data_IF_107634213250
#
_entry.id   IF_107634213250
#
_cell.length_a   1.000
_cell.length_b   1.000
_cell.length_c   1.000
_cell.angle_alpha   90.00
_cell.angle_beta   90.00
_cell.angle_gamma   90.00
#
_symmetry.space_group_name_H-M   'P 1'
#
loop_
_entity.id
_entity.type
_entity.pdbx_description
1 polymer ?
#
# COMPACT_ATOMS: atom_id res chain seq x y z
N UNK A 1 -44.08 -44.83 10.43
CA UNK A 1 -43.33 -44.17 11.22
C UNK A 1 -42.06 -44.46 11.74
N UNK A 2 -41.13 -43.64 11.34
CA UNK A 2 -40.59 -42.56 10.96
C UNK A 2 -39.98 -42.30 10.23
N UNK A 3 -39.49 -41.13 8.90
CA UNK A 3 -39.25 -40.16 8.34
C UNK A 3 -37.77 -40.43 8.47
N UNK A 4 -36.71 -40.46 7.19
CA UNK A 4 -35.47 -40.06 7.19
C UNK A 4 -35.20 -39.11 5.82
N UNK A 5 -34.55 -37.85 6.09
CA UNK A 5 -35.25 -36.68 5.29
C UNK A 5 -33.72 -36.95 4.45
N UNK A 6 -33.45 -37.24 3.68
CA UNK A 6 -32.09 -37.24 3.02
C UNK A 6 -31.75 -35.66 2.25
N UNK A 7 -31.19 -35.22 3.05
CA UNK A 7 -31.20 -33.68 2.34
C UNK A 7 -29.69 -33.97 0.89
N UNK A 8 -30.13 -33.62 -0.20
CA UNK A 8 -29.04 -33.66 -1.39
C UNK A 8 -27.97 -32.68 -0.78
N UNK A 9 -26.69 -33.14 -1.28
CA UNK A 9 -25.57 -32.36 -1.24
C UNK A 9 -24.84 -31.34 -1.35
N UNK A 10 -24.53 -30.64 -0.96
CA UNK A 10 -24.52 -29.29 -1.30
C UNK A 10 -23.91 -28.84 -3.08
N UNK A 11 -24.91 -28.06 -3.56
CA UNK A 11 -24.17 -28.05 -5.21
C UNK A 11 -22.65 -27.00 -4.66
N UNK A 12 -21.69 -27.27 -6.14
CA UNK A 12 -20.15 -27.13 -5.87
C UNK A 12 -20.94 -25.38 -6.71
N UNK A 13 -20.48 -24.60 -5.87
CA UNK A 13 -21.07 -22.59 -6.78
C UNK A 13 -19.79 -22.66 -7.26
N UNK A 14 -20.16 -23.46 -8.86
CA UNK A 14 -20.35 -22.78 -10.31
C UNK A 14 -19.87 -21.06 -10.50
N UNK A 15 -18.22 -21.27 -10.88
CA UNK A 15 -17.99 -19.28 -11.49
C UNK A 15 -17.65 -18.41 -10.65
N UNK A 16 -17.52 -18.29 -9.04
CA UNK A 16 -16.79 -17.18 -8.86
C UNK A 16 -15.56 -16.88 -9.08
N UNK A 17 -14.91 -15.95 -8.97
CA UNK A 17 -13.84 -16.15 -9.23
C UNK A 17 -12.64 -15.49 -8.19
N UNK A 18 -11.76 -16.53 -7.64
CA UNK A 18 -10.79 -16.51 -6.91
C UNK A 18 -10.49 -15.48 -6.18
N UNK A 19 -10.95 -15.00 -4.84
CA UNK A 19 -10.39 -13.74 -3.98
C UNK A 19 -11.87 -12.57 -4.73
N UNK A 20 -12.38 -12.75 -5.09
CA UNK A 20 -14.11 -11.75 -5.36
C UNK A 20 -14.78 -11.90 -3.74
N UNK A 21 -15.47 -10.93 -3.75
CA UNK A 21 -16.68 -10.90 -2.76
C UNK A 21 -17.60 -10.96 -3.02
N UNK A 22 -18.13 -11.94 -2.80
CA UNK A 22 -19.76 -12.72 -3.36
C UNK A 22 -20.07 -12.29 -5.17
N UNK A 23 -18.76 -12.65 -5.44
CA UNK A 23 -18.70 -12.35 -6.89
C UNK A 23 -18.16 -10.91 -7.81
N UNK A 24 -18.15 -10.28 -6.98
CA UNK A 24 -17.39 -8.69 -7.17
C UNK A 24 -15.90 -8.52 -7.28
N UNK A 25 -15.63 -8.07 -7.86
CA UNK A 25 -14.35 -7.37 -7.75
C UNK A 25 -13.95 -6.68 -6.22
N UNK A 26 -14.84 -5.55 -5.82
CA UNK A 26 -14.34 -4.88 -4.97
C UNK A 26 -15.81 -4.54 -4.00
N UNK A 27 -15.74 -4.16 -2.75
CA UNK A 27 -16.61 -3.79 -1.91
C UNK A 27 -17.71 -2.75 -2.45
N UNK A 28 -16.94 -1.53 -3.57
CA UNK A 28 -17.52 -1.29 -4.29
C UNK A 28 -18.54 -0.89 -5.24
N UNK A 29 -18.18 -2.20 -5.87
CA UNK A 29 -19.07 -2.95 -7.28
C UNK A 29 -20.19 -3.46 -6.26
N UNK A 30 -19.78 -4.23 -4.99
CA UNK A 30 -20.83 -5.22 -4.44
C UNK A 30 -21.76 -4.10 -4.12
N UNK A 31 -21.68 -3.04 -3.29
CA UNK A 31 -22.34 -2.17 -3.04
C UNK A 31 -23.12 -1.27 -4.54
N UNK A 32 -22.56 -0.71 -5.37
CA UNK A 32 -23.16 -0.34 -6.31
C UNK A 32 -24.44 -1.25 -7.16
N UNK A 33 -23.67 -2.91 -7.12
CA UNK A 33 -24.31 -3.73 -7.77
C UNK A 33 -25.92 -4.00 -7.05
N UNK A 34 -25.94 -3.75 -5.96
CA UNK A 34 -27.26 -4.62 -4.78
C UNK A 34 -27.55 -3.42 -4.06
N UNK A 35 -27.75 -2.28 -3.96
CA UNK A 35 -28.41 -0.35 -3.84
C UNK A 35 -28.58 -0.15 -4.37
N UNK A 36 -29.93 0.48 -4.07
CA UNK A 36 -31.04 1.54 -4.99
C UNK A 36 -29.98 2.41 -4.98
N UNK A 37 -29.64 3.25 -6.17
CA UNK A 37 -28.91 4.54 -6.06
C UNK A 37 -28.84 5.84 -5.23
N UNK A 38 -29.86 6.12 -4.47
CA UNK A 38 -29.69 6.92 -3.23
C UNK A 38 -29.10 6.27 -2.34
N UNK A 39 -29.52 5.10 -2.09
CA UNK A 39 -28.96 4.47 -0.76
C UNK A 39 -27.22 3.87 -1.31
N UNK A 40 -27.36 3.61 -2.34
CA UNK A 40 -25.33 3.77 -2.57
C UNK A 40 -24.75 5.11 -2.52
N UNK A 41 -25.21 6.34 -3.23
CA UNK A 41 -24.87 7.44 -2.58
C UNK A 41 -24.39 7.54 -1.38
N UNK A 42 -25.54 7.62 -0.89
CA UNK A 42 -25.78 7.78 0.93
C UNK A 42 -24.12 6.81 1.58
N UNK A 43 -24.10 5.71 1.53
CA UNK A 43 -23.27 4.83 1.45
C UNK A 43 -22.16 5.24 1.47
N UNK A 44 -21.53 5.56 -0.08
CA UNK A 44 -20.68 5.88 -0.71
C UNK A 44 -20.38 7.28 -0.07
N UNK A 45 -21.06 8.22 0.56
CA UNK A 45 -20.12 9.11 1.11
C UNK A 45 -20.12 9.05 2.45
N UNK A 46 -20.57 7.90 3.42
CA UNK A 46 -20.05 7.75 4.65
C UNK A 46 -18.63 6.91 4.27
N UNK A 47 -18.43 5.77 3.30
CA UNK A 47 -17.39 4.96 3.16
C UNK A 47 -16.23 5.64 2.83
N UNK A 48 -16.42 6.51 1.71
CA UNK A 48 -15.09 7.17 1.20
C UNK A 48 -15.13 8.88 1.29
N UNK A 49 -16.25 9.23 1.60
CA UNK A 49 -15.99 10.30 2.35
C UNK A 49 -16.11 11.37 0.99
N UNK A 50 -16.37 12.75 1.33
CA UNK A 50 -16.26 13.94 -0.10
C UNK A 50 -14.95 14.50 0.02
N UNK A 51 -14.71 14.74 -1.16
CA UNK A 51 -13.60 16.23 -1.55
C UNK A 51 -14.10 17.21 -2.23
N UNK A 52 -13.73 18.14 -1.15
CA UNK A 52 -14.46 19.84 -1.34
C UNK A 52 -15.94 19.83 -1.21
N UNK A 53 -16.88 19.15 -0.80
CA UNK A 53 -18.01 18.52 -0.13
C UNK A 53 -18.63 18.14 -1.44
N UNK A 54 -18.06 17.06 -3.12
CA UNK A 54 -18.68 16.57 -3.48
C UNK A 54 -17.95 15.23 -3.58
N UNK A 55 -18.82 14.31 -4.36
CA UNK A 55 -18.56 13.05 -4.86
C UNK A 55 -17.26 12.71 -5.27
N UNK A 56 -16.15 12.17 -5.24
CA UNK A 56 -15.22 11.89 -5.87
C UNK A 56 -15.34 11.87 -7.73
N UNK A 57 -14.58 12.70 -8.50
CA UNK A 57 -14.88 12.86 -10.08
C UNK A 57 -13.94 11.57 -10.92
N UNK A 58 -14.70 10.53 -11.53
CA UNK A 58 -13.89 9.84 -12.47
C UNK A 58 -13.41 10.63 -13.12
N UNK A 59 -11.40 10.44 -13.94
CA UNK A 59 -11.10 11.07 -14.99
C UNK A 59 -11.45 10.19 -16.26
N UNK A 60 -11.37 10.91 -17.37
CA UNK A 60 -11.54 10.20 -18.35
C UNK A 60 -10.07 9.44 -18.69
N UNK A 61 -9.48 8.80 -19.27
CA UNK A 61 -8.54 8.28 -19.76
C UNK A 61 -8.11 8.29 -21.07
N UNK A 62 -7.03 8.80 -21.96
CA UNK A 62 -6.45 7.96 -23.41
C UNK A 62 -6.88 7.22 -23.81
N UNK A 63 -7.10 6.79 -24.80
CA UNK A 63 -7.12 5.28 -25.82
C UNK A 63 -6.26 5.00 -25.55
N UNK A 64 -4.91 5.08 -25.97
CA UNK A 64 -3.90 4.83 -25.27
C UNK A 64 -3.50 3.70 -24.28
N UNK A 65 -4.00 4.41 -23.10
CA UNK A 65 -4.42 3.80 -21.58
C UNK A 65 -4.99 2.33 -21.51
N UNK A 66 -6.27 2.57 -22.12
CA UNK A 66 -7.19 1.70 -22.07
C UNK A 66 -7.05 1.02 -22.99
N UNK A 67 -6.32 1.06 -24.22
CA UNK A 67 -6.14 -0.05 -25.30
C UNK A 67 -4.99 -0.62 -24.81
N UNK A 68 -3.84 -0.25 -23.75
CA UNK A 68 -2.67 -1.04 -23.18
C UNK A 68 -3.63 -1.95 -22.09
N UNK A 69 -4.50 -1.37 -21.51
CA UNK A 69 -4.93 -2.17 -20.21
C UNK A 69 -6.02 -3.39 -20.79
N UNK A 70 -6.41 -3.12 -22.16
CA UNK A 70 -7.33 -4.19 -22.43
C UNK A 70 -6.35 -5.40 -23.36
N UNK A 71 -5.17 -5.61 -24.22
CA UNK A 71 -4.50 -5.98 -24.82
C UNK A 71 -3.31 -6.67 -23.41
N UNK A 72 -3.58 -6.03 -22.33
CA UNK A 72 -2.85 -6.63 -21.19
C UNK A 72 -3.51 -7.35 -20.17
N UNK A 73 -5.31 -6.89 -20.33
CA UNK A 73 -5.80 -7.59 -19.45
C UNK A 73 -5.53 -7.10 -18.15
N UNK A 74 -5.30 -5.52 -17.42
CA UNK A 74 -5.37 -5.23 -16.05
C UNK A 74 -6.54 -4.32 -16.13
N UNK A 75 -6.83 -4.08 -15.17
CA UNK A 75 -7.75 -2.84 -14.63
C UNK A 75 -7.11 -1.52 -14.39
N UNK A 76 -7.71 -0.37 -14.93
CA UNK A 76 -7.53 0.73 -14.84
C UNK A 76 -8.50 1.89 -14.38
N UNK A 77 -8.22 2.58 -13.51
CA UNK A 77 -9.04 3.32 -12.52
C UNK A 77 -8.69 4.94 -12.23
N UNK A 78 -9.34 6.21 -12.87
CA UNK A 78 -9.16 7.27 -12.30
C UNK A 78 -9.97 8.29 -11.89
N UNK A 79 -9.20 9.33 -11.02
CA UNK A 79 -9.79 9.97 -9.87
C UNK A 79 -9.68 11.59 -9.76
N UNK A 80 -10.29 12.64 -9.77
CA UNK A 80 -9.35 13.90 -8.98
C UNK A 80 -9.52 14.08 -7.60
N UNK A 81 -8.84 14.63 -6.92
CA UNK A 81 -9.10 14.95 -5.77
C UNK A 81 -8.10 16.80 -6.16
N UNK A 82 -9.45 17.58 -5.57
CA UNK A 82 -9.13 18.91 -5.70
C UNK A 82 -9.28 19.90 -4.43
N UNK A 83 -8.39 20.99 -4.45
CA UNK A 83 -8.50 21.90 -3.17
C UNK A 83 -9.20 23.11 -4.09
N UNK A 84 -9.42 24.02 -2.69
CA UNK A 84 -10.03 24.90 -3.03
C UNK A 84 -9.23 26.26 -3.27
N UNK A 85 -10.26 27.03 -4.41
CA UNK A 85 -8.95 28.30 -5.18
C UNK A 85 -8.32 28.68 -4.08
N UNK A 86 -6.52 29.15 -4.28
CA UNK A 86 -5.74 30.20 -3.85
C UNK A 86 -5.69 31.07 -4.31
N UNK A 87 -5.19 32.45 -3.33
CA UNK A 87 -5.61 33.62 -4.24
C UNK A 87 -4.11 34.02 -4.45
N UNK A 88 -2.92 33.69 -3.58
CA UNK A 88 -1.97 33.51 -3.35
C UNK A 88 -0.91 32.49 -3.78
N UNK A 89 -1.56 31.52 -4.44
CA UNK A 89 -1.08 30.27 -4.65
C UNK A 89 -1.93 29.44 -6.20
N UNK A 90 -1.14 29.37 -7.17
CA UNK A 90 -1.61 28.21 -8.00
C UNK A 90 -1.82 27.38 -7.92
N UNK A 91 -2.74 26.27 -8.43
CA UNK A 91 -3.02 24.92 -8.22
C UNK A 91 -1.59 24.33 -8.27
N UNK A 92 -1.74 23.49 -7.25
CA UNK A 92 -0.09 22.25 -7.64
C UNK A 92 -0.35 20.66 -8.03
N UNK A 93 -1.38 20.66 -9.45
CA UNK A 93 -2.09 19.38 -9.95
C UNK A 93 -0.83 18.58 -9.44
N UNK A 94 -1.01 17.00 -9.46
CA UNK A 94 -0.11 16.30 -9.47
C UNK A 94 -0.52 15.00 -9.98
N UNK A 95 -0.20 14.41 -10.87
CA UNK A 95 -1.16 12.93 -11.17
C UNK A 95 -0.23 11.77 -10.64
N UNK A 96 -0.77 10.81 -9.74
CA UNK A 96 -0.11 9.97 -8.82
C UNK A 96 -0.67 8.59 -9.44
N UNK A 97 0.27 7.53 -9.84
CA UNK A 97 -0.15 6.19 -9.85
C UNK A 97 0.23 4.84 -8.80
N UNK A 98 -0.66 4.14 -8.79
CA UNK A 98 -0.36 3.30 -7.86
C UNK A 98 -0.52 1.96 -9.05
N UNK A 99 0.23 0.83 -9.00
CA UNK A 99 0.27 -0.17 -9.61
C UNK A 99 0.21 -1.39 -8.54
N UNK A 100 -0.79 -2.58 -8.56
CA UNK A 100 -0.95 -3.64 -8.20
C UNK A 100 -0.71 -4.27 -9.13
N UNK A 101 -0.06 -5.85 -8.92
CA UNK A 101 0.29 -6.90 -9.94
C UNK A 101 -0.02 -8.39 -9.01
N UNK A 102 0.18 -9.77 -9.65
CA UNK A 102 0.27 -10.71 -9.23
C UNK A 102 2.07 -11.00 -9.94
N UNK A 103 2.25 -11.86 -9.57
CA UNK A 103 3.79 -12.96 -10.46
C UNK A 103 2.60 -13.26 -11.41
N UNK A 104 4.11 -13.98 -12.43
CA UNK A 104 3.93 -13.80 -13.74
C UNK A 104 3.90 -15.01 -14.36
N UNK A 105 4.79 -15.99 -13.47
CA UNK A 105 5.21 -17.73 -13.95
C UNK A 105 5.69 -18.08 -12.35
N UNK A 106 5.20 -19.71 -11.95
CA UNK A 106 5.08 -20.46 -10.82
C UNK A 106 6.63 -20.26 -10.10
N UNK A 107 6.78 -20.60 -9.01
CA UNK A 107 7.61 -20.51 -7.89
C UNK A 107 8.97 -21.24 -7.84
N UNK A 108 8.37 -21.86 -8.68
CA UNK A 108 9.12 -23.26 -9.14
C UNK A 108 10.15 -23.06 -9.95
N UNK A 109 9.84 -21.64 -11.33
CA UNK A 109 10.63 -21.19 -12.17
C UNK A 109 12.27 -21.00 -11.86
N UNK A 110 13.38 -20.62 -12.64
CA UNK A 110 14.40 -20.35 -12.58
C UNK A 110 14.40 -19.15 -11.81
N UNK A 111 14.80 -18.27 -10.86
CA UNK A 111 14.63 -17.03 -10.21
C UNK A 111 14.70 -15.95 -11.41
N UNK A 112 15.85 -15.94 -11.62
CA UNK A 112 16.02 -14.99 -12.99
C UNK A 112 14.53 -15.05 -14.25
N UNK A 113 13.99 -15.98 -14.52
CA UNK A 113 13.43 -15.99 -15.36
C UNK A 113 11.50 -15.51 -14.72
N UNK A 114 11.69 -15.74 -13.41
CA UNK A 114 10.47 -15.01 -12.21
C UNK A 114 10.58 -13.54 -12.42
N UNK A 115 11.71 -13.28 -12.36
CA UNK A 115 12.17 -11.90 -11.97
C UNK A 115 11.95 -10.85 -13.80
N UNK A 116 12.31 -11.21 -14.72
CA UNK A 116 12.17 -10.71 -15.83
C UNK A 116 10.91 -11.17 -15.83
N UNK A 117 9.96 -12.02 -15.94
CA UNK A 117 8.64 -12.13 -16.11
C UNK A 117 7.84 -11.40 -15.42
N UNK A 118 8.15 -10.64 -14.36
CA UNK A 118 7.42 -9.89 -13.63
C UNK A 118 7.68 -8.10 -14.14
N UNK A 119 8.73 -7.73 -14.44
CA UNK A 119 9.20 -6.94 -15.34
C UNK A 119 8.55 -6.61 -16.88
N UNK A 120 8.62 -7.96 -17.42
CA UNK A 120 7.78 -7.52 -18.88
C UNK A 120 6.13 -7.54 -18.35
N UNK A 121 5.71 -8.17 -17.24
CA UNK A 121 4.14 -7.97 -17.09
C UNK A 121 3.95 -6.37 -16.65
N UNK A 122 5.11 -6.02 -15.85
CA UNK A 122 4.37 -4.59 -15.26
C UNK A 122 4.86 -3.69 -16.32
N UNK A 123 5.82 -3.68 -17.30
CA UNK A 123 6.07 -2.29 -18.64
C UNK A 123 5.03 -2.34 -18.80
N UNK A 124 4.05 -2.62 -19.48
CA UNK A 124 2.80 -2.43 -19.98
C UNK A 124 2.05 -1.17 -19.54
N UNK A 125 2.12 -1.52 -18.19
CA UNK A 125 1.16 -0.69 -16.92
C UNK A 125 1.95 0.55 -16.51
N UNK A 126 2.95 0.45 -16.75
CA UNK A 126 4.10 1.84 -16.34
C UNK A 126 3.94 2.75 -18.25
N UNK A 127 3.85 1.75 -19.15
CA UNK A 127 3.96 2.40 -20.51
C UNK A 127 2.55 2.99 -20.48
N UNK A 128 1.14 2.37 -19.92
CA UNK A 128 -0.40 2.81 -20.04
C UNK A 128 -0.13 4.15 -18.52
N UNK A 129 0.57 3.98 -17.56
CA UNK A 129 0.72 5.32 -17.09
C UNK A 129 1.85 6.74 -17.37
N UNK A 130 2.81 6.24 -17.87
CA UNK A 130 3.34 7.02 -18.97
C UNK A 130 2.32 8.19 -20.16
N UNK A 131 1.97 6.87 -20.85
CA UNK A 131 0.51 7.43 -21.86
C UNK A 131 -0.69 8.49 -20.90
N UNK A 132 -1.02 8.52 -19.67
CA UNK A 132 -2.01 9.06 -18.72
C UNK A 132 -1.24 10.06 -18.16
N UNK A 133 0.39 10.61 -18.41
CA UNK A 133 1.02 11.68 -17.89
C UNK A 133 1.36 11.83 -16.36
N UNK A 134 1.54 10.26 -16.05
CA UNK A 134 1.66 10.11 -14.24
C UNK A 134 2.66 11.12 -13.88
N UNK A 135 2.96 11.83 -13.26
CA UNK A 135 4.35 12.34 -13.07
C UNK A 135 4.75 11.63 -11.69
N UNK A 136 4.10 10.67 -10.72
CA UNK A 136 5.18 9.50 -9.70
C UNK A 136 4.41 8.87 -9.50
N UNK A 137 4.81 7.01 -9.93
CA UNK A 137 4.39 5.85 -9.74
C UNK A 137 5.01 5.38 -8.52
N UNK A 138 3.86 4.34 -8.07
CA UNK A 138 4.66 3.83 -7.40
C UNK A 138 4.55 2.19 -7.11
N UNK A 139 4.93 1.47 -7.28
CA UNK A 139 4.88 -0.32 -6.93
C UNK A 139 4.69 -0.87 -5.37
N UNK A 140 4.35 -1.67 -5.92
CA UNK A 140 4.13 -2.80 -4.45
C UNK A 140 4.91 -3.42 -3.59
N UNK A 141 4.70 -3.81 -2.91
CA UNK A 141 6.33 -4.25 -1.96
C UNK A 141 6.75 -5.13 -2.24
N UNK A 142 8.08 -5.56 -2.84
CA UNK A 142 8.83 -6.46 -2.95
C UNK A 142 8.42 -6.86 -4.38
N UNK A 143 8.16 -6.42 -5.35
CA UNK A 143 7.31 -5.81 -6.61
C UNK A 143 8.24 -6.97 -7.58
N UNK A 144 9.57 -7.35 -7.49
CA UNK A 144 10.33 -8.42 -8.39
C UNK A 144 10.51 -9.18 -8.28
N UNK A 145 9.68 -10.03 -6.79
CA UNK A 145 9.66 -11.45 -6.06
C UNK A 145 8.44 -11.56 -5.64
N UNK A 146 8.47 -13.28 -5.99
CA UNK A 146 7.37 -13.87 -4.31
C UNK A 146 7.56 -13.53 -3.45
N UNK A 147 6.42 -13.39 -2.82
CA UNK A 147 6.55 -12.93 -1.45
C UNK A 147 7.07 -14.22 -0.81
N UNK A 148 8.13 -14.66 -0.58
CA UNK A 148 8.36 -16.05 -0.29
C UNK A 148 9.56 -15.96 1.31
N UNK A 149 8.97 -15.19 1.64
CA UNK A 149 9.02 -14.56 3.38
C UNK A 149 8.32 -16.05 4.44
N UNK A 150 7.42 -16.53 3.79
CA UNK A 150 7.02 -17.50 4.53
C UNK A 150 7.38 -18.86 4.95
N UNK A 151 8.19 -19.21 3.82
CA UNK A 151 9.09 -20.14 3.48
C UNK A 151 10.15 -20.42 4.61
N UNK A 152 10.81 -19.14 4.84
CA UNK A 152 11.61 -18.87 5.90
C UNK A 152 13.37 -18.99 5.43
N UNK A 153 13.29 -20.05 4.31
CA UNK A 153 14.18 -20.41 3.43
C UNK A 153 15.55 -19.68 2.74
N UNK A 154 16.32 -19.45 2.71
CA UNK A 154 17.27 -18.57 2.29
C UNK A 154 17.89 -18.46 1.08
N UNK A 155 17.59 -19.37 -0.21
CA UNK A 155 17.76 -19.42 -1.28
C UNK A 155 17.04 -18.18 -2.27
N UNK A 156 15.82 -17.92 -1.41
CA UNK A 156 15.02 -16.59 -1.60
C UNK A 156 15.78 -15.15 -1.81
N UNK A 157 16.96 -15.13 -0.74
CA UNK A 157 18.17 -14.24 -0.81
C UNK A 157 18.66 -13.48 -2.11
N UNK A 158 18.83 -14.61 -3.25
CA UNK A 158 19.62 -14.51 -4.66
C UNK A 158 18.30 -13.29 -5.49
N UNK A 159 17.12 -13.32 -4.91
CA UNK A 159 16.59 -12.32 -5.75
C UNK A 159 17.12 -10.64 -5.18
N UNK A 160 17.57 -10.50 -4.16
CA UNK A 160 18.27 -9.57 -3.23
C UNK A 160 19.44 -8.69 -4.34
N UNK A 161 18.81 -7.55 -4.81
CA UNK A 161 19.76 -7.03 -5.41
C UNK A 161 20.59 -5.37 -5.07
N UNK A 162 21.74 -4.98 -5.34
CA UNK A 162 22.31 -3.35 -5.02
C UNK A 162 21.26 -2.47 -5.30
N UNK A 163 21.04 -1.43 -4.71
CA UNK A 163 20.31 -0.45 -5.00
C UNK A 163 20.22 0.32 -6.28
N UNK A 164 21.49 -0.02 -6.87
CA UNK A 164 21.55 0.73 -8.45
C UNK A 164 21.29 -0.96 -9.45
N UNK A 165 21.21 -2.40 -9.13
CA UNK A 165 20.44 -2.83 -9.56
C UNK A 165 20.03 -3.30 -11.01
N UNK A 166 19.76 -4.68 -11.33
CA UNK A 166 18.53 -4.54 -12.75
C UNK A 166 17.38 -3.87 -12.72
N UNK A 167 16.52 -3.80 -11.61
CA UNK A 167 15.32 -3.56 -11.47
C UNK A 167 15.30 -1.63 -11.21
N UNK A 168 16.17 -1.09 -11.13
CA UNK A 168 16.37 0.31 -10.65
C UNK A 168 16.84 0.41 -11.83
N UNK A 169 17.76 -0.19 -12.68
CA UNK A 169 18.21 0.00 -14.44
C UNK A 169 16.99 0.14 -15.44
N UNK A 170 16.11 -0.85 -14.87
CA UNK A 170 14.78 -1.05 -15.70
C UNK A 170 14.09 0.26 -15.79
N UNK A 171 13.68 0.60 -14.44
CA UNK A 171 12.86 1.59 -14.03
C UNK A 171 13.18 2.88 -13.97
N UNK A 172 14.95 3.47 -14.25
CA UNK A 172 15.64 4.47 -14.58
C UNK A 172 15.64 4.88 -15.69
N UNK A 173 15.45 3.75 -16.99
CA UNK A 173 15.08 4.45 -18.40
C UNK A 173 13.90 4.74 -18.38
N UNK A 174 12.61 3.84 -18.13
CA UNK A 174 11.44 4.17 -18.24
C UNK A 174 10.47 5.69 -17.27
N UNK A 175 11.68 5.77 -16.53
CA UNK A 175 11.49 7.54 -15.24
C UNK A 175 11.89 8.39 -16.40
N UNK A 176 13.15 8.67 -17.44
CA UNK A 176 13.16 8.91 -17.96
C UNK A 176 12.79 9.14 -19.31
N UNK A 177 12.18 7.92 -19.99
CA UNK A 177 11.31 8.24 -21.35
C UNK A 177 9.97 8.82 -21.06
N UNK A 178 9.44 8.80 -19.46
CA UNK A 178 8.43 9.24 -19.08
C UNK A 178 8.14 10.66 -18.48
N UNK A 179 9.14 11.40 -18.49
CA UNK A 179 9.24 12.28 -17.22
C UNK A 179 8.24 12.04 -16.09
N UNK A 180 8.86 10.82 -14.98
CA UNK A 180 8.11 10.08 -14.01
C UNK A 180 8.98 9.80 -13.14
N UNK A 181 8.59 10.47 -12.03
CA UNK A 181 9.18 9.92 -10.57
C UNK A 181 8.79 8.30 -10.35
N UNK A 182 9.55 7.30 -9.87
CA UNK A 182 9.24 6.45 -10.11
C UNK A 182 9.89 5.64 -8.65
N UNK A 183 8.40 4.95 -7.55
CA UNK A 183 8.93 4.39 -5.93
C UNK A 183 8.78 3.20 -6.40
N UNK A 184 10.20 2.48 -5.89
CA UNK A 184 10.24 0.93 -6.20
C UNK A 184 11.04 0.39 -5.11
N UNK A 185 9.94 -0.44 -4.66
CA UNK A 185 10.43 -1.13 -3.54
C UNK A 185 10.77 -2.67 -3.87
N UNK A 186 11.94 -2.80 -3.33
CA UNK A 186 12.71 -4.16 -3.52
C UNK A 186 13.48 -4.64 -2.54
N UNK A 187 13.83 -5.83 -2.09
CA UNK A 187 14.86 -6.98 -1.47
C UNK A 187 16.41 -6.08 -1.74
N UNK A 188 16.57 -5.33 -1.10
CA UNK A 188 18.22 -4.57 -1.46
C UNK A 188 19.07 -5.58 -0.53
N UNK A 189 20.03 -5.99 -1.39
CA UNK A 189 21.56 -6.12 -0.89
C UNK A 189 22.73 -5.11 -0.86
N UNK A 190 22.67 -5.06 0.38
CA UNK A 190 24.12 -3.51 0.82
C UNK A 190 25.03 -4.08 0.78
N UNK A 191 26.03 -4.14 -0.45
CA UNK A 191 27.57 -4.57 -0.91
C UNK A 191 28.25 -3.95 -0.29
N UNK A 192 28.32 -2.80 0.69
CA UNK A 192 28.96 -2.02 1.01
C UNK A 192 28.54 -1.96 2.59
N UNK A 193 27.95 -2.98 3.40
CA UNK A 193 27.63 -3.34 4.60
C UNK A 193 27.52 -4.65 4.76
N UNK A 194 28.75 -5.45 4.48
CA UNK A 194 28.67 -7.19 4.55
C UNK A 194 27.85 -7.95 3.61
N UNK A 195 26.76 -7.57 2.68
CA UNK A 195 25.94 -7.96 1.94
C UNK A 195 24.95 -8.31 2.61
N UNK A 196 24.11 -6.88 3.57
CA UNK A 196 23.51 -7.47 4.38
C UNK A 196 21.98 -7.38 3.92
N UNK A 197 20.86 -7.74 4.17
CA UNK A 197 19.71 -7.93 3.28
C UNK A 197 18.88 -6.68 3.74
N UNK A 198 17.99 -5.92 3.08
CA UNK A 198 17.17 -5.14 3.35
C UNK A 198 15.99 -5.12 2.70
N UNK A 199 14.46 -4.61 3.35
CA UNK A 199 14.06 -4.30 2.61
C UNK A 199 13.70 -2.66 2.80
N UNK A 200 13.58 -2.39 1.06
CA UNK A 200 14.09 -0.77 0.49
C UNK A 200 13.21 -0.37 -0.62
N UNK A 201 13.06 0.94 -0.11
CA UNK A 201 12.59 1.48 -1.05
C UNK A 201 13.33 2.25 -1.83
N UNK A 202 13.87 2.33 -3.61
CA UNK A 202 14.26 3.42 -4.39
C UNK A 202 13.77 4.20 -4.76
N UNK A 203 13.84 5.38 -4.11
CA UNK A 203 13.10 6.84 -4.78
C UNK A 203 13.96 6.84 -6.44
N UNK A 204 13.69 7.12 -7.59
CA UNK A 204 14.07 7.60 -8.83
C UNK A 204 13.67 8.69 -9.21
N UNK A 205 14.35 9.89 -9.82
CA UNK A 205 13.68 11.21 -10.55
C UNK A 205 13.61 10.94 -11.61
N UNK A 206 12.83 12.36 -11.78
CA UNK A 206 12.05 11.72 -13.17
C UNK A 206 13.47 12.10 -14.81
N UNK A 207 14.57 12.38 -14.12
CA UNK A 207 15.65 12.04 -15.11
C UNK A 207 16.31 10.61 -15.01
N UNK A 208 15.87 9.88 -14.28
CA UNK A 208 16.25 8.61 -13.98
C UNK A 208 17.40 8.33 -13.12
N UNK A 209 17.96 9.39 -12.27
CA UNK A 209 18.47 9.47 -11.66
C UNK A 209 18.11 8.73 -9.97
N UNK A 210 18.98 8.36 -9.16
CA UNK A 210 18.30 7.65 -8.11
C UNK A 210 18.48 8.48 -6.70
N UNK A 211 17.48 9.56 -5.88
CA UNK A 211 17.37 10.47 -5.34
C UNK A 211 17.49 9.95 -4.32
N UNK A 212 17.61 8.82 -4.15
CA UNK A 212 18.10 8.30 -2.18
C UNK A 212 17.02 6.69 -1.98
N UNK A 213 17.22 6.03 -0.95
CA UNK A 213 17.05 5.16 -0.69
C UNK A 213 15.85 5.52 1.10
N UNK A 214 14.81 4.81 1.25
CA UNK A 214 14.23 4.23 2.46
C UNK A 214 13.91 2.74 2.93
N UNK A 215 14.95 2.37 4.19
CA UNK A 215 14.27 0.80 4.35
C UNK A 215 13.34 1.23 5.63
N UNK A 216 12.39 -0.45 5.50
CA UNK A 216 11.16 -0.16 6.17
C UNK A 216 11.94 -0.83 7.76
N UNK A 217 11.10 0.47 8.26
CA UNK A 217 10.89 0.89 9.99
C UNK A 217 10.43 -0.60 11.09
N UNK A 218 9.72 -0.58 10.34
CA UNK A 218 8.78 -1.59 11.18
C UNK A 218 9.08 -3.27 10.70
N UNK A 219 9.58 -4.29 11.17
CA UNK A 219 9.49 -5.66 10.44
C UNK A 219 8.69 -6.66 11.42
N UNK A 220 7.69 -7.55 10.38
CA UNK A 220 6.85 -8.24 11.19
C UNK A 220 7.30 -9.62 11.77
N UNK A 221 6.65 -10.06 12.25
CA UNK A 221 7.32 -11.38 12.87
C UNK A 221 5.60 -12.50 13.32
N UNK A 222 4.90 -11.89 12.37
CA UNK A 222 3.30 -12.30 12.59
C UNK A 222 3.25 -13.38 11.76
N UNK A 223 2.60 -14.64 12.22
CA UNK A 223 2.33 -15.74 11.10
C UNK A 223 3.12 -15.86 10.13
N UNK A 224 2.52 -15.65 9.01
CA UNK A 224 3.32 -16.24 7.36
C UNK A 224 4.53 -14.78 7.01
N UNK A 225 4.11 -13.80 7.87
CA UNK A 225 4.98 -12.91 7.32
C UNK A 225 6.51 -12.61 8.84
N UNK A 226 7.32 -14.00 8.10
CA UNK A 226 8.47 -14.27 9.04
C UNK A 226 9.29 -13.07 7.91
N UNK A 227 9.00 -12.07 8.26
CA UNK A 227 10.43 -11.01 7.74
C UNK A 227 11.78 -10.87 8.23
N UNK A 228 11.51 -10.93 9.46
CA UNK A 228 12.70 -10.50 10.30
C UNK A 228 13.68 -11.71 10.13
N UNK A 229 13.34 -12.83 9.99
CA UNK A 229 14.41 -13.97 9.71
C UNK A 229 15.04 -13.26 8.27
N UNK A 230 14.79 -12.38 7.34
CA UNK A 230 15.84 -12.52 6.30
C UNK A 230 16.53 -10.73 6.87
N UNK A 231 15.36 -9.77 6.98
CA UNK A 231 16.12 -8.47 7.28
C UNK A 231 15.74 -7.64 8.69
N UNK A 232 17.10 -6.89 9.00
CA UNK A 232 16.63 -6.34 10.37
C UNK A 232 15.82 -4.68 10.53
N UNK A 233 15.29 -4.43 11.43
CA UNK A 233 14.75 -2.80 11.39
C UNK A 233 15.35 -1.60 10.42
N UNK A 234 14.94 -1.19 9.59
CA UNK A 234 15.55 0.34 9.25
C UNK A 234 16.22 1.36 9.74
N UNK A 235 17.44 1.55 9.13
CA UNK A 235 18.27 2.74 9.75
C UNK A 235 18.35 3.86 9.33
N UNK A 236 17.31 4.06 8.18
CA UNK A 236 17.41 5.53 7.23
C UNK A 236 16.43 6.60 7.54
N UNK A 237 15.66 6.03 9.15
CA UNK A 237 14.57 7.69 9.53
C UNK A 237 13.31 7.58 8.71
N UNK A 238 12.96 8.55 8.75
CA UNK A 238 11.90 8.83 8.11
C UNK A 238 12.39 9.47 7.52
N UNK A 239 12.85 9.62 5.65
CA UNK A 239 13.23 10.65 4.83
C UNK A 239 11.85 10.93 3.90
N UNK A 240 11.77 12.21 3.73
CA UNK A 240 11.40 12.55 2.51
C UNK A 240 12.09 13.21 1.35
N UNK A 241 11.57 12.48 0.52
CA UNK A 241 12.03 13.02 -0.63
C UNK A 241 11.53 14.38 -1.82
N UNK A 242 11.97 15.40 -1.78
CA UNK A 242 11.79 16.41 -2.52
C UNK A 242 12.07 16.28 -3.64
N UNK A 243 10.44 16.33 -4.58
CA UNK A 243 10.94 16.07 -6.55
C UNK A 243 10.46 17.56 -6.64
N UNK A 244 10.44 16.72 -8.31
CA UNK A 244 10.20 18.37 -9.34
C UNK A 244 8.74 18.17 -9.11
N UNK A 245 7.50 17.00 -8.68
CA UNK A 245 6.51 16.81 -8.50
C UNK A 245 5.58 17.14 -7.15
N UNK A 246 6.42 17.07 -5.63
CA UNK A 246 5.91 17.23 -4.69
C UNK A 246 7.12 16.61 -3.73
N UNK A 247 6.70 16.46 -2.39
CA UNK A 247 7.90 15.83 -1.22
C UNK A 247 7.03 14.79 -0.94
N UNK A 248 7.48 13.62 -1.10
CA UNK A 248 7.01 12.27 -1.21
C UNK A 248 7.66 11.17 -0.06
N UNK A 249 7.18 10.66 0.77
CA UNK A 249 7.62 9.94 1.46
C UNK A 249 7.08 8.12 1.21
N UNK A 250 7.92 6.92 1.58
CA UNK A 250 6.98 5.92 1.75
C UNK A 250 7.03 5.16 3.27
N UNK A 251 5.91 4.94 3.89
CA UNK A 251 5.82 3.58 4.70
C UNK A 251 5.33 2.25 4.24
N UNK A 252 6.65 1.69 4.51
CA UNK A 252 6.43 0.04 3.61
C UNK A 252 6.02 -0.62 4.75
N UNK A 253 4.44 -1.38 4.08
CA UNK A 253 4.14 -2.30 4.63
C UNK A 253 3.73 -2.46 5.71
N UNK A 254 4.28 -3.25 6.52
CA UNK A 254 3.52 -3.04 8.68
C UNK A 254 4.16 -1.68 9.01
N UNK A 255 4.46 -1.23 8.93
CA UNK A 255 4.78 0.16 8.89
C UNK A 255 3.17 0.88 8.89
N UNK A 256 2.91 0.55 8.09
CA UNK A 256 0.92 1.05 8.48
C UNK A 256 0.47 0.68 9.34
N UNK A 257 0.76 -0.37 9.96
CA UNK A 257 -0.07 -0.49 11.90
C UNK A 257 0.58 0.52 12.69
N UNK A 258 1.45 1.40 12.61
CA UNK A 258 2.35 2.65 13.65
C UNK A 258 1.98 3.48 13.16
N UNK A 259 1.21 4.43 13.83
CA UNK A 259 0.52 5.73 13.95
C UNK A 259 2.14 6.87 14.10
N UNK A 260 2.83 6.65 14.60
CA UNK A 260 4.25 6.79 14.80
C UNK A 260 4.64 7.26 13.84
N UNK A 261 4.98 6.08 12.84
CA UNK A 261 5.82 6.32 11.94
C UNK A 261 5.02 7.14 10.65
N UNK A 262 3.58 7.08 10.71
CA UNK A 262 2.87 8.25 9.86
C UNK A 262 3.17 9.63 9.96
N UNK A 263 3.34 9.80 11.51
CA UNK A 263 3.33 10.72 11.78
C UNK A 263 4.57 11.65 11.41
N UNK A 264 5.64 10.74 12.32
CA UNK A 264 7.55 11.01 11.69
C UNK A 264 7.43 11.90 10.80
N UNK A 265 7.03 11.21 9.15
CA UNK A 265 6.74 11.69 7.53
C UNK A 265 5.94 12.67 7.61
N UNK A 266 5.36 13.10 8.18
CA UNK A 266 4.67 14.45 8.42
C UNK A 266 5.01 15.20 8.87
N UNK A 267 6.03 14.78 9.65
CA UNK A 267 6.53 16.08 10.57
C UNK A 267 7.82 16.89 9.73
N UNK A 268 8.16 15.48 8.66
CA UNK A 268 8.98 15.92 7.88
C UNK A 268 8.70 16.70 6.81
N UNK A 269 7.91 16.71 6.51
CA UNK A 269 6.60 17.65 5.80
C UNK A 269 6.18 16.92 4.12
N UNK A 270 5.92 15.66 4.72
CA UNK A 270 5.20 14.55 3.48
C UNK A 270 4.10 15.11 3.15
N UNK A 271 3.59 15.49 1.60
CA UNK A 271 2.70 16.21 1.17
C UNK A 271 1.91 14.45 0.83
N UNK A 272 2.76 13.54 -0.10
CA UNK A 272 2.37 12.27 -0.40
C UNK A 272 3.05 11.35 0.57
N UNK A 273 2.32 9.91 1.11
CA UNK A 273 3.17 8.91 1.78
C UNK A 273 2.69 7.75 1.08
N UNK A 274 3.26 7.00 0.47
CA UNK A 274 2.96 5.84 -0.45
C UNK A 274 3.19 4.30 0.94
N UNK A 275 2.30 3.49 0.62
CA UNK A 275 2.41 2.07 1.28
C UNK A 275 2.68 1.25 0.34
N UNK A 276 3.52 1.02 -0.06
CA UNK A 276 3.67 -0.34 -0.53
C UNK A 276 3.31 -1.50 0.12
N UNK A 277 2.70 -2.52 -0.37
CA UNK A 277 2.49 -3.99 0.82
C UNK A 277 2.18 -4.87 0.77
N UNK A 278 2.64 -6.23 1.27
CA UNK A 278 2.03 -7.23 0.36
C UNK A 278 0.86 -8.13 2.14
N UNK A 279 0.10 -8.04 2.01
CA UNK A 279 -0.65 -8.47 2.79
C UNK A 279 -1.97 -9.57 2.44
N UNK A 280 -2.53 -10.62 3.34
CA UNK A 280 -3.36 -11.75 2.83
C UNK A 280 -4.52 -11.95 4.17
N UNK A 281 -5.04 -12.42 4.31
CA UNK A 281 -6.05 -12.81 5.29
C UNK A 281 -7.02 -11.87 5.61
N UNK A 282 -8.36 -12.19 6.22
CA UNK A 282 -9.53 -11.86 7.15
C UNK A 282 -9.01 -11.15 7.98
N UNK A 283 -8.00 -11.42 8.85
CA UNK A 283 -7.90 -10.13 9.99
C UNK A 283 -7.03 -8.95 9.19
N UNK A 284 -6.04 -8.85 8.24
CA UNK A 284 -5.71 -8.00 7.96
C UNK A 284 -6.40 -7.04 7.02
N UNK A 285 -7.56 -7.05 6.28
CA UNK A 285 -8.38 -7.22 5.43
C UNK A 285 -9.25 -6.00 6.19
N UNK A 286 -10.14 -6.00 7.24
CA UNK A 286 -10.46 -5.07 7.79
C UNK A 286 -9.88 -3.84 8.23
N UNK A 287 -8.29 -3.86 8.42
CA UNK A 287 -7.72 -2.67 8.60
C UNK A 287 -7.25 -1.68 7.63
N UNK A 288 -6.95 -2.32 6.26
CA UNK A 288 -6.66 -1.56 5.21
C UNK A 288 -7.06 -0.93 4.71
N UNK A 289 -9.42 -0.64 5.05
CA UNK A 289 -9.62 1.02 4.76
C UNK A 289 -9.51 1.90 5.83
N UNK A 290 -8.45 1.11 7.02
CA UNK A 290 -8.79 1.98 7.83
C UNK A 290 -7.38 2.97 8.37
N UNK A 291 -6.27 2.33 8.27
CA UNK A 291 -5.11 2.78 8.99
C UNK A 291 -4.75 3.53 8.18
N UNK A 292 -4.38 3.51 6.31
CA UNK A 292 -4.12 4.85 5.38
C UNK A 292 -4.97 5.73 5.56
N UNK A 293 -5.88 5.53 5.90
CA UNK A 293 -7.23 6.75 5.50
C UNK A 293 -7.06 7.23 7.20
N UNK A 294 -6.81 6.57 8.17
CA UNK A 294 -6.90 7.80 9.14
C UNK A 294 -5.46 8.56 9.14
N UNK A 295 -4.33 7.75 8.77
CA UNK A 295 -2.95 8.77 8.45
C UNK A 295 -2.91 9.69 7.72
N UNK A 296 -3.38 9.59 6.55
CA UNK A 296 -3.78 10.54 5.92
C UNK A 296 -4.50 12.03 6.31
N UNK A 297 -5.64 11.94 7.48
CA UNK A 297 -6.56 12.54 8.00
C UNK A 297 -5.13 13.07 9.37
N UNK A 298 -5.28 12.23 10.03
CA UNK A 298 -4.75 12.55 11.50
C UNK A 298 -3.05 13.72 10.95
N UNK A 299 -2.88 13.33 9.58
CA UNK A 299 -1.49 14.69 9.21
C UNK A 299 -2.01 15.25 8.43
N UNK A 300 -2.91 15.54 7.57
CA UNK A 300 -3.21 16.18 6.63
C UNK A 300 -2.38 16.29 5.38
N UNK A 301 -1.71 14.93 4.62
CA UNK A 301 -1.34 14.53 3.28
C UNK A 301 -2.24 13.28 2.61
N UNK A 302 -1.58 13.34 1.55
CA UNK A 302 -2.13 11.99 0.96
C UNK A 302 -1.56 11.09 1.24
N UNK A 303 -2.43 9.83 0.92
CA UNK A 303 -1.65 8.38 1.31
C UNK A 303 -1.99 7.51 -0.10
N UNK A 304 -1.00 6.78 -0.37
CA UNK A 304 -1.06 6.03 -1.52
C UNK A 304 -1.02 4.96 -0.99
N UNK A 305 -2.34 3.52 -1.05
CA UNK A 305 -1.97 2.34 -0.47
C UNK A 305 -2.34 1.13 -1.45
N UNK A 306 -1.39 0.25 -1.65
CA UNK A 306 -0.86 -0.74 -2.45
C UNK A 306 -0.82 -2.05 -1.64
N UNK A 307 -1.56 -2.78 -2.60
CA UNK A 307 -1.50 -4.44 -1.79
C UNK A 307 -1.11 -5.26 -3.23
N UNK A 308 -0.26 -6.08 -3.17
CA UNK A 308 -0.52 -7.01 -4.07
C UNK A 308 -1.62 -8.05 -4.31
N UNK A 309 -1.94 -8.72 -5.81
CA UNK A 309 -2.76 -9.18 -5.78
C UNK A 309 -2.53 -11.01 -5.96
N UNK A 310 -3.54 -11.65 -5.64
CA UNK A 310 -3.41 -12.91 -6.04
C UNK A 310 -2.53 -14.05 -5.03
N UNK A 311 -2.59 -15.67 -5.11
CA UNK A 311 -2.37 -16.28 -4.61
C UNK A 311 -1.06 -17.52 -4.87
N UNK A 312 0.02 -16.79 -4.29
CA UNK A 312 1.12 -17.73 -4.67
C UNK A 312 1.20 -18.92 -3.58
N UNK A 313 2.08 -20.28 -4.29
CA UNK A 313 2.01 -21.11 -4.11
C UNK A 313 3.20 -21.66 -3.92
N UNK A 314 4.19 -22.12 -3.06
CA UNK A 314 5.53 -22.34 -2.84
C UNK A 314 5.59 -23.98 -3.13
N UNK A 315 7.65 -24.26 -3.63
CA UNK A 315 7.39 -25.47 -3.71
C UNK A 315 8.10 -26.55 -2.60
N UNK A 316 8.11 -26.17 -1.31
CA UNK A 316 7.71 -26.53 -0.14
C UNK A 316 7.28 -26.42 0.65
N UNK A 317 6.57 -27.17 1.53
CA UNK A 317 5.63 -26.76 2.59
C UNK A 317 6.14 -26.27 3.77
N UNK A 318 5.44 -25.38 4.28
CA UNK A 318 5.73 -24.40 5.07
C UNK A 318 4.37 -24.43 6.37
N UNK A 319 4.61 -24.06 7.69
CA UNK A 319 3.31 -23.46 8.82
C UNK A 319 3.50 -22.07 9.24
N UNK A 320 2.13 -21.74 9.28
CA UNK A 320 2.11 -20.46 9.84
C UNK A 320 2.16 -19.95 11.28
N UNK A 321 2.14 -20.88 12.21
CA UNK A 321 2.54 -20.52 13.86
C UNK A 321 1.34 -20.37 14.73
N UNK A 322 0.37 -21.19 13.95
CA UNK A 322 -1.60 -20.99 14.60
C UNK A 322 -1.68 -22.79 15.00
N UNK A 323 -0.96 -23.42 14.74
CA UNK A 323 -1.46 -24.77 15.05
C UNK A 323 -1.79 -25.96 13.66
N UNK A 324 -2.42 -25.27 12.70
CA UNK A 324 -2.63 -25.77 11.55
C UNK A 324 -1.70 -26.49 10.94
N UNK A 325 -2.06 -27.65 9.96
CA UNK A 325 -1.22 -28.57 8.86
C UNK A 325 -0.36 -27.67 8.18
N UNK A 326 0.71 -28.19 8.01
CA UNK A 326 1.84 -27.23 6.93
C UNK A 326 0.64 -27.22 5.57
N UNK A 327 1.30 -26.32 4.10
CA UNK A 327 0.88 -26.46 3.80
C UNK A 327 1.58 -25.29 2.66
N UNK A 328 1.04 -25.08 1.44
CA UNK A 328 2.23 -24.47 -0.09
C UNK A 328 1.58 -23.14 -0.17
N UNK A 329 0.74 -22.72 -0.36
CA UNK A 329 0.10 -21.30 -0.65
C UNK A 329 0.12 -20.17 0.55
N UNK A 330 0.65 -19.29 0.39
CA UNK A 330 0.70 -18.31 1.23
C UNK A 330 -0.55 -17.15 1.79
N UNK A 331 -1.76 -18.03 1.02
CA UNK A 331 -2.99 -17.11 1.03
C UNK A 331 -3.37 -16.05 0.26
N UNK A 332 -4.32 -15.93 0.22
CA UNK A 332 -4.98 -14.50 -1.23
C UNK A 332 -4.19 -13.34 -0.51
N UNK A 333 -3.42 -12.79 -1.69
CA UNK A 333 -3.10 -10.91 -1.32
C UNK A 333 -4.56 -10.43 -2.29
N UNK A 334 -4.80 -9.55 -1.46
CA UNK A 334 -6.83 -8.56 -1.92
C UNK A 334 -6.28 -7.66 -2.20
N UNK A 335 -5.65 -7.17 -2.60
CA UNK A 335 -4.95 -5.61 -3.62
C UNK A 335 -5.88 -4.93 -2.95
N UNK A 336 -7.10 -4.68 -3.18
CA UNK A 336 -8.26 -2.94 -2.60
C UNK A 336 -7.21 -1.69 -2.81
N UNK A 337 -6.27 -1.76 -3.67
CA UNK A 337 -4.96 -0.26 -3.64
C UNK A 337 -6.13 0.70 -3.97
N UNK A 338 -5.86 2.02 -2.76
CA UNK A 338 -6.67 3.16 -3.23
C UNK A 338 -6.23 3.95 -2.70
N UNK A 339 -6.59 5.26 -2.91
CA UNK A 339 -5.80 7.16 -2.55
C UNK A 339 -6.61 7.52 -1.36
N UNK A 340 -6.09 7.74 -0.42
CA UNK A 340 -7.00 8.69 0.65
C UNK A 340 -6.37 9.59 0.27
N UNK A 341 -7.01 10.96 0.85
CA UNK A 341 -6.67 12.32 0.87
C UNK A 341 -6.62 12.64 2.34
N UNK A 342 -6.26 13.99 2.55
CA UNK A 342 -6.27 14.89 3.69
C UNK A 342 -7.84 15.24 4.39
N UNK A 343 -7.98 15.26 3.58
CA UNK A 343 -10.38 15.87 3.92
C UNK A 343 -11.10 14.52 4.40
N UNK A 344 -10.40 13.37 4.77
CA UNK A 344 -10.93 12.01 4.76
C UNK A 344 -11.80 11.56 3.82
N UNK A 345 -11.62 11.79 2.72
CA UNK A 345 -11.88 11.32 1.07
C UNK A 345 -11.10 10.21 0.70
N UNK A 346 -11.31 9.53 -0.03
CA UNK A 346 -10.49 8.20 -0.99
C UNK A 346 -11.56 7.66 -1.98
N UNK A 347 -10.42 7.32 -2.96
CA UNK A 347 -10.78 6.81 -4.21
C UNK A 347 -11.42 4.65 -3.46
N UNK A 348 -12.89 5.19 -4.43
CA UNK A 348 -12.63 3.14 -4.60
C UNK A 348 -11.71 2.50 -4.19
N UNK A 349 -11.71 1.53 -4.09
CA UNK A 349 -10.32 0.83 -4.28
C UNK A 349 -10.15 -0.12 -5.79
N UNK A 350 -9.02 -0.91 -6.41
CA UNK A 350 -8.84 -1.59 -7.57
C UNK A 350 -9.94 -2.70 -6.76
N UNK A 351 -9.51 -3.84 -7.87
CA UNK A 351 -9.63 -5.06 -7.83
C UNK A 351 -8.91 -6.04 -7.24
N UNK A 352 -9.82 -6.52 -5.88
CA UNK A 352 -9.10 -7.53 -4.75
C UNK A 352 -8.31 -8.81 -5.80
N UNK A 353 -8.44 -9.11 -6.97
CA UNK A 353 -7.29 -10.41 -7.53
C UNK A 353 -7.69 -9.94 -8.74
N UNK A 354 -7.26 -8.65 -9.33
CA UNK A 354 -6.95 -7.97 -10.94
C UNK A 354 -5.56 -7.58 -10.68
N UNK A 355 -4.62 -7.44 -11.56
CA UNK A 355 -3.48 -7.01 -11.89
C UNK A 355 -4.37 -5.09 -12.18
N UNK A 356 -3.44 -4.05 -12.01
CA UNK A 356 -4.15 -2.45 -11.93
C UNK A 356 -3.43 -1.34 -11.72
N UNK A 357 -3.77 -0.51 -12.76
CA UNK A 357 -3.23 0.60 -12.36
C UNK A 357 -4.34 1.55 -12.12
N UNK A 358 -4.45 2.35 -10.69
CA UNK A 358 -4.83 3.67 -10.00
C UNK A 358 -4.31 4.99 -10.45
N UNK A 359 -5.01 5.65 -11.09
CA UNK A 359 -4.69 7.12 -11.43
C UNK A 359 -5.31 8.16 -10.64
N UNK A 360 -4.59 8.81 -9.90
CA UNK A 360 -5.18 10.31 -9.38
C UNK A 360 -4.51 11.45 -9.55
N UNK A 361 -5.45 12.23 -10.04
CA UNK A 361 -4.79 13.40 -9.92
C UNK A 361 -5.27 14.39 -8.56
N UNK A 362 -4.14 14.97 -8.08
CA UNK A 362 -4.66 15.78 -6.63
C UNK A 362 -3.68 16.98 -6.85
N UNK A 363 -4.49 17.99 -6.19
CA UNK A 363 -4.07 19.28 -5.61
C UNK A 363 -3.11 19.14 -4.34
N UNK A 364 -1.93 19.44 -4.22
CA UNK A 364 -1.28 19.39 -3.11
C UNK A 364 -1.78 20.50 -2.04
N UNK A 365 -2.07 21.95 -2.65
CA UNK A 365 -2.56 22.61 -1.92
C UNK A 365 -3.65 22.31 -0.95
N UNK A 366 -4.17 21.17 -1.05
CA UNK A 366 -5.24 20.53 -0.07
C UNK A 366 -4.72 19.58 1.23
N UNK A 367 -3.49 19.78 1.47
CA UNK A 367 -2.35 19.42 2.14
C UNK A 367 -2.45 20.78 3.25
N UNK A 368 -2.25 21.74 2.89
CA UNK A 368 -2.25 22.95 3.37
C UNK A 368 -4.00 23.68 4.25
N UNK A 369 -4.43 23.55 3.05
CA UNK A 369 -6.17 23.96 3.52
C UNK A 369 -6.54 22.88 4.85
N UNK A 370 -6.11 21.76 4.56
CA UNK A 370 -6.75 21.06 6.05
C UNK A 370 -6.08 21.09 6.96
N UNK A 371 -4.73 21.05 6.88
CA UNK A 371 -4.09 21.76 8.21
C UNK A 371 -4.28 22.88 8.33
N UNK A 372 -4.71 23.70 8.02
CA UNK A 372 -4.98 25.66 8.21
C UNK A 372 -6.74 25.29 8.96
N UNK A 373 -7.53 24.44 8.47
CA UNK A 373 -9.08 24.22 8.71
C UNK A 373 -9.00 23.82 10.02
N UNK A 374 -8.52 22.33 10.02
CA UNK A 374 -8.88 21.74 11.55
C UNK A 374 -7.51 21.97 12.63
N UNK A 375 -6.48 22.04 12.35
CA UNK A 375 -5.15 22.65 13.04
C UNK A 375 -4.81 21.42 13.55
N UNK A 376 -4.88 20.24 13.34
CA UNK A 376 -4.32 19.02 14.01
C UNK A 376 -2.88 19.55 14.08
N UNK A 377 -2.25 20.10 13.15
CA UNK A 377 -0.73 20.11 13.48
C UNK A 377 0.34 21.07 14.55
N UNK A 378 -1.07 21.87 14.61
CA UNK A 378 -0.69 23.42 15.53
C UNK A 378 -1.11 22.74 17.40
N UNK A 379 -2.68 22.12 17.27
CA UNK A 379 -2.99 21.56 18.49
C UNK A 379 -2.05 20.16 19.03
N UNK A 380 -1.43 19.62 18.27
CA UNK A 380 -0.24 18.36 18.22
C UNK A 380 0.22 18.43 19.61
N UNK A 381 0.46 18.93 20.53
CA UNK A 381 1.35 18.95 21.83
C UNK A 381 2.63 18.38 21.75
N UNK A 382 3.70 18.41 20.61
CA UNK A 382 4.97 17.36 20.40
C UNK A 382 4.98 17.54 21.68
N UNK A 383 5.59 18.41 22.03
CA UNK A 383 6.55 18.51 23.40
C UNK A 383 5.98 17.81 24.25
N UNK A 384 4.85 17.72 24.77
CA UNK A 384 4.46 16.93 26.10
C UNK A 384 4.78 15.63 25.64
N UNK A 385 4.52 14.91 24.25
CA UNK A 385 4.10 13.84 24.28
C UNK A 385 5.83 13.19 24.24
N UNK A 386 6.85 13.82 23.16
CA UNK A 386 8.54 14.02 23.62
C UNK A 386 8.49 13.49 24.92
N UNK A 387 8.14 14.47 25.91
CA UNK A 387 8.64 14.19 27.37
C UNK A 387 7.87 12.28 27.86
N UNK A 388 6.69 12.65 27.72
CA UNK A 388 6.24 10.91 27.83
C UNK A 388 6.91 9.68 26.93
N UNK A 389 7.05 9.95 25.88
CA UNK A 389 7.57 9.06 25.41
C UNK A 389 9.59 8.66 25.80
N UNK A 390 9.74 9.89 26.37
CA UNK A 390 11.23 9.75 27.14
C UNK A 390 10.95 9.10 28.16
N UNK A 391 9.95 9.50 28.74
CA UNK A 391 9.70 9.28 30.36
C UNK A 391 9.48 7.09 30.24
N UNK A 392 8.48 6.97 29.06
CA UNK A 392 8.22 5.80 28.91
C UNK A 392 9.26 4.45 28.85
N UNK A 393 10.03 5.21 28.37
CA UNK A 393 11.53 4.56 27.81
C UNK A 393 12.40 4.51 28.85
N UNK A 394 11.90 4.52 30.10
CA UNK A 394 13.23 4.40 31.35
C UNK A 394 13.01 3.12 31.50
N UNK A 395 13.34 2.31 32.42
CA UNK A 395 13.43 0.87 32.84
C UNK A 395 12.81 0.90 33.93
N UNK A 396 12.78 2.19 35.22
CA UNK A 396 11.86 2.50 36.40
C UNK A 396 10.18 2.90 35.55
N UNK A 397 10.00 3.29 34.82
CA UNK A 397 8.13 4.13 34.24
C UNK A 397 7.64 3.42 34.93
N UNK A 398 6.71 4.22 36.12
CA UNK A 398 5.63 3.51 36.56
C UNK A 398 4.65 4.57 35.84
N UNK A 399 3.33 3.69 34.79
CA UNK A 399 1.96 4.12 34.44
C UNK A 399 1.29 4.89 35.38
N UNK A 400 0.75 6.02 34.65
CA UNK A 400 -0.10 7.25 35.56
C UNK A 400 -1.71 6.46 35.52
N UNK A 401 -1.68 5.60 36.76
CA UNK A 401 -2.98 4.89 37.15
C UNK A 401 -3.30 5.16 38.21
N UNK A 402 -4.35 6.06 38.08
CA UNK A 402 -4.90 6.56 39.82
C UNK A 402 -6.07 4.98 40.12
N UNK A 403 -5.88 4.63 41.64
CA UNK A 403 -6.39 3.52 41.64
C UNK A 403 -7.29 3.99 42.37
N UNK A 404 -8.72 3.46 42.63
CA UNK A 404 -10.01 3.89 43.76
C UNK A 404 -9.46 3.40 45.26
N UNK A 405 -9.25 4.11 45.92
CA UNK A 405 -8.50 3.81 47.33
C UNK A 405 -9.70 2.23 48.20
N UNK A 406 -10.72 2.36 47.53
CA UNK A 406 -11.30 0.94 48.14
C UNK A 406 -11.54 -0.25 47.66
N UNK A 407 -11.13 -0.25 46.31
CA UNK A 407 -10.94 -1.36 45.61
C UNK A 407 -9.88 -2.58 46.02
N UNK A 408 -9.28 -2.19 46.78
CA UNK A 408 -8.55 -3.75 48.01
C UNK A 408 -9.29 -3.73 49.15
N UNK A 409 -10.02 -3.06 49.54
CA UNK A 409 -10.94 -3.18 50.87
C UNK A 409 -12.00 -4.13 50.89
N UNK A 410 -12.33 -5.16 49.88
CA UNK A 410 -13.61 -5.89 49.54
C UNK A 410 -12.88 -7.02 50.49
N UNK A 411 -11.61 -7.57 50.25
CA UNK A 411 -10.93 -8.86 50.78
C UNK A 411 -11.25 -9.47 51.67
#
# INVERSE_FOLDING_TARGET
MESSNGKPPRGEEEGKAAGSIGGHESLHRLLESNLPPELFKEASRLLLGLNCAHPLEAISLPGATTDLAGAHNFDVQAFRFNADKEHMRQPRIVRVGLIQNSIAVPTTCHFADQKKSIMEKVKPIIDAAGASGVNILCLQEAWTMPFAFCTREKRWCEFAEPVDGESTQFLQELAQKYNMVIVSPILERDINHGETIWNTVVVIGNNGNIIGIHRKNHIPRVGDFNESTYYMEGNTGHPVFETAYGKIAVNICYGRHHPLNWLAFGLNGAEIVFNPSATVGELSEPMWPIEARNAAIANSYFVGSINRVGTEVFPNPFTSGDGKPQHADFGHFYGSSHFSAPDASCTPSLSRYRDGLMISDMDLNLCRQIKDKWAFRMTARYDMYADLLSEYLKPDFKPQIIADPLINKRA
#
